data_IF_898230361739
#
_entry.id   IF_898230361739
#
_cell.length_a   1.000
_cell.length_b   1.000
_cell.length_c   1.000
_cell.angle_alpha   90.00
_cell.angle_beta   90.00
_cell.angle_gamma   90.00
#
_symmetry.space_group_name_H-M   'P 1'
#
loop_
_entity.id
_entity.type
_entity.pdbx_description
1 polymer ?
#
# COMPACT_ATOMS: atom_id res chain seq x y z
N UNK A 1 -25.41 -15.75 -10.27
CA UNK A 1 -24.54 -16.17 -9.68
C UNK A 1 -24.15 -15.94 -8.03
N UNK A 2 -23.83 -16.12 -7.41
CA UNK A 2 -23.48 -15.63 -6.04
C UNK A 2 -22.67 -14.84 -6.00
N UNK A 3 -23.12 -13.60 -5.28
CA UNK A 3 -22.04 -12.42 -5.40
C UNK A 3 -21.06 -12.90 -4.41
N UNK A 4 -19.83 -12.54 -5.30
CA UNK A 4 -18.29 -12.83 -5.28
C UNK A 4 -18.00 -11.83 -3.87
N UNK A 5 -17.23 -12.73 -2.72
CA UNK A 5 -16.71 -12.19 -1.39
C UNK A 5 -15.49 -11.97 -1.44
N UNK A 6 -14.93 -10.71 -0.92
CA UNK A 6 -13.54 -10.44 -0.59
C UNK A 6 -13.03 -10.34 0.80
N UNK A 7 -11.64 -11.16 1.51
CA UNK A 7 -11.27 -10.21 2.63
C UNK A 7 -10.42 -9.50 2.20
N UNK A 8 -10.16 -8.01 2.62
CA UNK A 8 -9.34 -7.45 3.02
C UNK A 8 -8.30 -7.29 3.85
N UNK A 9 -7.22 -7.70 4.25
CA UNK A 9 -6.11 -7.05 5.57
C UNK A 9 -5.48 -5.44 5.19
N UNK A 10 -5.46 -4.90 6.28
CA UNK A 10 -5.27 -3.81 6.44
C UNK A 10 -6.36 -2.24 5.55
N UNK A 11 -7.70 -2.64 5.69
CA UNK A 11 -8.64 -2.26 4.89
C UNK A 11 -8.37 -0.33 5.51
N UNK A 12 -8.31 -0.16 6.79
CA UNK A 12 -8.08 1.04 7.00
C UNK A 12 -6.91 1.57 6.27
N UNK A 13 -5.84 1.31 5.89
CA UNK A 13 -4.98 2.15 5.19
C UNK A 13 -5.07 2.40 4.32
N UNK A 14 -4.52 3.61 3.15
CA UNK A 14 -4.28 3.96 1.61
C UNK A 14 -4.97 2.42 1.11
N UNK A 15 -4.34 1.40 0.36
CA UNK A 15 -4.47 0.74 -0.70
C UNK A 15 -6.14 0.13 0.15
N UNK A 16 -5.58 -0.50 1.12
CA UNK A 16 -7.38 -1.20 1.51
C UNK A 16 -8.83 -0.34 1.50
N UNK A 17 -8.48 1.11 1.62
CA UNK A 17 -9.63 1.86 1.56
C UNK A 17 -10.27 1.86 -0.05
N UNK A 18 -9.38 2.44 -1.29
CA UNK A 18 -9.40 2.13 -2.17
C UNK A 18 -9.63 0.85 -2.78
N UNK A 19 -9.44 0.09 -2.38
CA UNK A 19 -9.59 -1.43 -3.12
C UNK A 19 -10.80 -1.77 -2.42
N UNK A 20 -11.15 -1.73 -1.12
CA UNK A 20 -12.75 -1.74 -0.57
C UNK A 20 -13.90 -1.03 -1.46
N UNK A 21 -13.23 0.67 -1.98
CA UNK A 21 -14.14 1.26 -2.81
C UNK A 21 -14.56 0.23 -4.43
N UNK A 22 -13.19 0.15 -4.28
CA UNK A 22 -13.38 -1.09 -6.21
C UNK A 22 -13.95 -2.01 -6.09
N UNK A 23 -14.12 -3.01 -5.13
CA UNK A 23 -14.69 -3.70 -5.05
C UNK A 23 -16.32 -3.70 -4.30
N UNK A 24 -16.38 -2.89 -3.49
CA UNK A 24 -17.96 -2.54 -3.76
C UNK A 24 -19.02 -2.32 -4.82
N UNK A 25 -17.72 -1.15 -5.72
CA UNK A 25 -18.35 -0.57 -7.13
C UNK A 25 -18.84 -1.60 -7.84
N UNK A 26 -17.45 -2.97 -7.90
CA UNK A 26 -17.47 -3.88 -8.68
C UNK A 26 -18.72 -5.33 -8.34
N UNK A 27 -19.52 -5.22 -7.50
CA UNK A 27 -20.73 -5.49 -6.81
C UNK A 27 -19.77 -7.17 -5.39
N UNK A 28 -18.62 -6.26 -5.27
CA UNK A 28 -18.44 -7.42 -4.29
C UNK A 28 -19.03 -7.80 -2.63
N UNK A 29 -19.60 -8.55 -2.15
CA UNK A 29 -19.30 -8.45 -0.59
C UNK A 29 -17.52 -8.14 -0.33
N UNK A 30 -17.88 -7.47 0.57
CA UNK A 30 -16.66 -6.61 0.64
C UNK A 30 -16.61 -6.83 2.68
N UNK A 31 -15.58 -7.64 2.86
CA UNK A 31 -14.81 -7.86 4.61
C UNK A 31 -13.67 -7.38 4.60
N UNK A 32 -13.73 -6.75 5.82
CA UNK A 32 -12.67 -5.77 6.34
C UNK A 32 -11.95 -6.28 7.46
N UNK A 33 -10.49 -6.60 7.33
CA UNK A 33 -10.27 -6.80 8.67
C UNK A 33 -9.55 -5.76 9.14
N UNK A 34 -9.55 -5.41 10.69
CA UNK A 34 -9.31 -3.94 11.32
C UNK A 34 -8.85 -4.28 13.22
N UNK A 35 -7.67 -3.96 13.61
CA UNK A 35 -6.97 -4.43 14.92
C UNK A 35 -8.18 -3.52 15.45
N UNK A 36 -8.54 -4.31 16.60
CA UNK A 36 -9.30 -3.25 18.18
C UNK A 36 -8.18 -2.29 18.54
N UNK A 37 -8.21 -0.96 18.59
CA UNK A 37 -7.49 0.09 18.97
C UNK A 37 -8.87 0.79 20.02
N UNK A 38 -7.78 1.73 20.95
CA UNK A 38 -8.89 2.31 21.99
C UNK A 38 -9.11 4.02 20.91
N UNK A 39 -8.40 4.15 19.48
CA UNK A 39 -8.66 5.43 18.91
C UNK A 39 -9.35 5.06 17.83
N UNK A 40 -10.17 5.73 17.27
CA UNK A 40 -10.90 5.13 15.91
C UNK A 40 -10.16 5.64 14.96
N UNK A 41 -9.65 4.65 14.08
CA UNK A 41 -8.75 4.51 13.06
C UNK A 41 -9.12 4.10 11.42
N UNK A 42 -10.64 4.91 11.21
CA UNK A 42 -11.38 4.66 9.90
C UNK A 42 -11.79 5.55 9.36
N UNK A 43 -11.65 6.60 9.57
CA UNK A 43 -11.80 7.90 8.74
C UNK A 43 -11.85 7.78 7.26
N UNK A 44 -10.77 6.95 6.80
CA UNK A 44 -11.19 6.47 5.39
C UNK A 44 -12.01 6.06 4.77
N UNK A 45 -12.88 4.87 5.67
CA UNK A 45 -13.81 3.81 5.29
C UNK A 45 -15.06 4.15 6.48
N UNK A 46 -15.31 5.27 6.59
CA UNK A 46 -16.36 5.36 7.56
C UNK A 46 -17.23 5.59 6.61
N UNK A 47 -16.87 6.52 5.18
CA UNK A 47 -18.28 7.08 4.20
C UNK A 47 -18.72 5.83 3.03
N UNK A 48 -17.97 4.16 3.41
CA UNK A 48 -18.47 3.34 2.89
C UNK A 48 -18.79 1.97 4.01
N UNK A 49 -18.51 2.62 4.92
CA UNK A 49 -18.95 1.65 5.98
C UNK A 49 -20.28 2.24 7.32
N UNK A 50 -21.07 1.44 6.68
CA UNK A 50 -22.32 1.62 7.38
C UNK A 50 -23.11 0.81 8.62
N UNK A 51 -24.00 0.88 9.43
CA UNK A 51 -24.62 0.46 10.43
C UNK A 51 -25.43 -0.61 9.81
N UNK A 52 -25.21 -1.90 10.09
CA UNK A 52 -25.43 -2.86 9.65
C UNK A 52 -27.21 -3.56 9.73
N UNK A 53 -27.41 -2.42 10.32
CA UNK A 53 -28.93 -2.21 10.52
C UNK A 53 -29.94 -1.76 9.16
N UNK A 54 -28.67 -0.64 8.51
CA UNK A 54 -29.20 -0.35 7.16
C UNK A 54 -29.26 -1.18 6.07
N UNK A 55 -29.96 -1.34 5.00
CA UNK A 55 -29.82 -1.63 3.87
C UNK A 55 -29.05 -0.91 2.92
N UNK A 56 -28.45 -1.60 2.47
CA UNK A 56 -27.28 -0.79 1.28
C UNK A 56 -26.07 -1.92 0.98
N UNK A 57 -25.12 -1.46 0.27
CA UNK A 57 -23.82 -2.13 -0.13
C UNK A 57 -22.98 -1.83 1.07
N UNK A 58 -22.39 -2.60 1.92
CA UNK A 58 -21.85 -2.16 2.93
C UNK A 58 -20.53 -2.86 3.17
N UNK A 59 -19.08 -2.03 3.37
CA UNK A 59 -18.31 -2.70 3.88
C UNK A 59 -18.51 -3.50 5.53
N UNK A 60 -18.30 -4.51 5.64
CA UNK A 60 -18.20 -5.72 6.88
C UNK A 60 -16.92 -5.35 7.54
N UNK A 61 -17.07 -5.22 8.92
CA UNK A 61 -15.87 -5.25 9.39
C UNK A 61 -15.78 -6.10 10.56
N UNK A 62 -14.48 -7.08 10.80
CA UNK A 62 -14.02 -7.81 11.57
C UNK A 62 -12.99 -7.44 12.64
N UNK A 63 -13.34 -8.00 13.96
CA UNK A 63 -11.92 -7.71 14.34
C UNK A 63 -10.71 -8.77 14.37
N UNK A 64 -9.41 -8.27 14.22
CA UNK A 64 -8.52 -9.42 14.93
C UNK A 64 -7.48 -8.29 14.50
N UNK A 65 -6.07 -9.54 14.68
CA UNK A 65 -5.01 -9.28 14.33
C UNK A 65 -4.53 -10.44 12.92
N UNK A 66 -3.33 -9.44 12.08
CA UNK A 66 -2.71 -11.47 11.36
C UNK A 66 -2.22 -12.02 11.81
N UNK A 67 -1.23 -11.69 12.84
CA UNK A 67 -0.36 -12.35 13.79
C UNK A 67 -1.23 -13.25 14.67
N UNK A 68 -2.77 -13.10 15.16
CA UNK A 68 -3.57 -14.37 15.42
C UNK A 68 -4.11 -15.68 14.37
N UNK A 69 -2.90 -17.04 14.06
CA UNK A 69 -2.96 -17.47 13.05
C UNK A 69 -4.68 -18.17 13.30
N UNK A 70 -5.59 -18.27 14.82
CA UNK A 70 -6.86 -18.89 15.28
C UNK A 70 -7.57 -17.92 15.11
N UNK A 71 -7.49 -16.50 14.89
CA UNK A 71 -8.12 -15.46 14.83
C UNK A 71 -8.66 -15.52 13.13
N UNK A 72 -7.59 -15.80 11.87
CA UNK A 72 -7.41 -16.34 10.25
C UNK A 72 -8.08 -17.28 10.24
N UNK A 73 -7.94 -18.33 10.62
CA UNK A 73 -8.43 -19.42 10.51
C UNK A 73 -9.94 -19.47 10.52
N UNK A 74 -10.63 -18.77 11.42
CA UNK A 74 -12.24 -18.60 11.56
C UNK A 74 -12.33 -17.64 11.02
N UNK A 75 -12.11 -16.50 10.32
CA UNK A 75 -12.43 -15.46 9.40
C UNK A 75 -12.29 -16.54 8.09
N UNK A 76 -11.86 -17.19 7.51
CA UNK A 76 -11.45 -17.73 6.27
C UNK A 76 -12.93 -18.56 6.58
N UNK A 77 -13.21 -19.59 7.70
CA UNK A 77 -13.93 -20.17 7.78
C UNK A 77 -15.71 -19.90 7.51
N UNK A 78 -15.79 -18.47 8.44
CA UNK A 78 -16.94 -18.32 8.59
C UNK A 78 -17.34 -16.95 7.33
N UNK A 79 -16.26 -16.50 6.56
CA UNK A 79 -16.14 -15.29 5.82
C UNK A 79 -16.71 -16.32 4.23
N UNK A 80 -15.81 -17.30 3.93
CA UNK A 80 -15.81 -18.05 3.10
C UNK A 80 -15.68 -17.20 1.50
N UNK A 81 -14.19 -16.56 2.03
CA UNK A 81 -14.14 -15.58 0.59
C UNK A 81 -13.65 -16.37 -0.66
N UNK A 82 -13.93 -15.38 -1.68
CA UNK A 82 -13.60 -16.08 -3.06
C UNK A 82 -12.18 -15.53 -3.56
N UNK A 83 -11.75 -14.12 -2.81
CA UNK A 83 -10.55 -13.46 -3.04
C UNK A 83 -9.99 -13.01 -1.17
N UNK A 84 -8.77 -13.15 -1.39
CA UNK A 84 -8.26 -12.51 0.12
C UNK A 84 -6.83 -11.61 -0.28
N UNK A 85 -6.76 -10.39 -0.16
CA UNK A 85 -5.89 -9.28 -0.29
C UNK A 85 -5.41 -8.79 0.63
N UNK A 86 -4.17 -9.57 1.01
CA UNK A 86 -3.12 -9.34 2.50
C UNK A 86 -2.11 -8.22 2.00
N UNK A 87 -3.04 -6.85 2.47
CA UNK A 87 -2.56 -5.36 3.04
C UNK A 87 -1.69 -5.49 3.72
N UNK A 88 -2.23 -6.03 5.14
CA UNK A 88 -1.89 -5.81 6.41
C UNK A 88 -0.31 -5.79 6.50
N UNK A 89 0.27 -4.87 6.84
CA UNK A 89 1.86 -5.01 7.60
C UNK A 89 2.26 -4.03 8.24
N UNK A 90 3.07 -3.79 9.25
CA UNK A 90 4.00 -2.71 9.45
C UNK A 90 4.99 -2.37 8.33
N UNK A 91 4.37 -1.34 8.06
CA UNK A 91 4.95 -0.78 6.38
C UNK A 91 5.97 0.06 6.44
N UNK A 92 6.17 1.23 7.44
CA UNK A 92 7.11 2.19 7.82
C UNK A 92 8.31 1.74 7.97
N UNK A 93 9.48 1.76 7.08
CA UNK A 93 10.73 1.37 7.00
C UNK A 93 11.74 2.29 8.11
N UNK A 94 11.33 3.21 8.33
CA UNK A 94 12.44 3.66 8.90
C UNK A 94 12.04 3.12 10.78
N UNK A 95 10.82 3.10 10.81
CA UNK A 95 9.97 2.51 12.16
C UNK A 95 10.30 1.12 12.20
N UNK A 96 10.69 0.10 10.80
CA UNK A 96 10.92 -1.06 11.38
C UNK A 96 12.90 -2.01 11.62
N UNK A 97 13.55 -0.69 11.97
CA UNK A 97 14.40 -0.17 12.64
C UNK A 97 14.27 -0.24 13.95
N UNK A 98 13.73 0.16 14.56
CA UNK A 98 13.35 0.43 16.03
C UNK A 98 12.14 -1.15 16.71
N UNK A 99 11.38 -1.30 15.63
CA UNK A 99 10.89 -2.58 15.76
C UNK A 99 10.82 -3.95 15.11
N UNK A 100 11.92 -4.27 14.97
CA UNK A 100 12.26 -5.00 13.67
C UNK A 100 11.65 -6.91 13.94
N UNK A 101 11.66 -7.30 15.30
CA UNK A 101 10.44 -8.12 16.04
C UNK A 101 8.94 -8.36 15.36
N UNK A 102 8.58 -6.94 15.75
CA UNK A 102 7.12 -6.55 15.79
C UNK A 102 6.60 -6.79 14.05
N UNK A 103 7.94 -5.97 13.45
CA UNK A 103 7.63 -5.61 11.86
C UNK A 103 7.66 -7.52 10.96
N UNK A 104 8.91 -8.25 11.61
CA UNK A 104 8.86 -9.45 11.16
C UNK A 104 7.60 -10.39 11.39
N UNK A 105 7.02 -9.79 12.59
CA UNK A 105 5.20 -10.90 12.71
C UNK A 105 4.65 -10.88 12.15
N UNK A 106 4.18 -8.86 12.43
CA UNK A 106 3.46 -8.32 11.86
C UNK A 106 3.45 -8.33 9.88
N UNK A 107 4.40 -8.67 9.40
CA UNK A 107 4.86 -8.32 7.87
C UNK A 107 4.90 -9.64 7.03
N UNK A 108 5.83 -10.56 7.83
CA UNK A 108 6.07 -11.72 7.69
C UNK A 108 5.45 -13.14 7.72
N UNK A 109 5.44 -13.64 9.25
CA UNK A 109 4.76 -14.47 9.60
C UNK A 109 3.15 -14.38 9.59
N UNK A 110 2.61 -13.06 9.17
CA UNK A 110 1.04 -13.30 8.94
C UNK A 110 0.62 -13.35 7.76
N UNK A 111 1.58 -13.03 6.59
CA UNK A 111 1.69 -13.52 5.72
C UNK A 111 1.09 -15.37 5.86
N UNK A 112 2.08 -16.35 6.57
CA UNK A 112 2.07 -17.63 6.48
C UNK A 112 0.78 -17.86 7.39
N UNK A 113 0.53 -16.78 8.28
CA UNK A 113 -0.57 -17.51 9.24
C UNK A 113 -2.41 -17.48 8.23
N UNK A 114 -1.82 -16.42 7.17
CA UNK A 114 -3.25 -16.28 6.38
C UNK A 114 -3.32 -17.29 5.59
N UNK A 115 -1.62 -17.83 4.87
CA UNK A 115 -1.57 -18.73 4.06
C UNK A 115 -2.03 -20.37 4.66
N UNK A 116 -1.80 -20.46 5.41
CA UNK A 116 -2.40 -21.57 6.65
C UNK A 116 -3.77 -21.73 6.95
N UNK A 117 -4.52 -20.72 7.06
CA UNK A 117 -5.59 -20.52 6.93
C UNK A 117 -6.42 -21.12 5.47
N UNK A 118 -6.16 -20.43 5.09
CA UNK A 118 -6.77 -20.68 3.35
C UNK A 118 -6.25 -22.31 3.08
N UNK A 119 -5.12 -22.85 3.31
CA UNK A 119 -4.57 -24.42 3.17
C UNK A 119 -5.74 -25.17 3.69
N UNK A 120 -5.56 -24.78 4.98
CA UNK A 120 -6.37 -26.00 6.05
C UNK A 120 -8.09 -25.91 5.51
N UNK A 121 -8.44 -24.47 4.91
CA UNK A 121 -10.04 -24.58 4.59
C UNK A 121 -10.15 -25.75 3.24
N UNK A 122 -9.20 -26.04 2.08
CA UNK A 122 -9.37 -27.11 1.30
C UNK A 122 -10.14 -25.77 0.32
N UNK A 123 -10.55 -24.90 0.11
CA UNK A 123 -11.46 -23.51 -0.35
C UNK A 123 -10.96 -22.96 -1.77
N UNK A 124 -10.98 -23.23 -2.61
CA UNK A 124 -10.24 -22.56 -3.71
C UNK A 124 -10.79 -21.18 -3.30
N UNK A 125 -9.58 -20.54 -2.74
CA UNK A 125 -9.45 -18.90 -2.61
C UNK A 125 -8.18 -18.85 -3.34
N UNK A 126 -8.80 -17.42 -3.98
CA UNK A 126 -7.35 -16.52 -4.75
C UNK A 126 -6.84 -15.47 -4.01
N UNK A 127 -5.41 -15.52 -3.30
CA UNK A 127 -4.82 -15.00 -2.55
C UNK A 127 -3.85 -13.90 -3.00
N UNK A 128 -3.54 -12.72 -2.71
CA UNK A 128 -2.56 -11.85 -3.24
C UNK A 128 -1.88 -11.25 -1.97
N UNK A 129 -0.48 -11.01 -2.59
CA UNK A 129 0.23 -10.70 -1.18
C UNK A 129 0.59 -9.29 -2.08
N UNK A 130 0.20 -8.29 -0.86
CA UNK A 130 1.21 -6.94 -1.17
C UNK A 130 2.69 -7.11 -1.11
N UNK A 131 3.34 -6.94 -1.69
CA UNK A 131 4.81 -7.25 -2.08
C UNK A 131 5.38 -5.90 -1.79
N UNK A 132 6.62 -5.58 -2.38
CA UNK A 132 7.01 -3.97 -1.96
C UNK A 132 8.53 -4.04 -2.68
N UNK A 133 8.81 -3.27 -3.56
CA UNK A 133 10.24 -2.60 -3.97
C UNK A 133 11.25 -2.48 -3.14
N UNK A 134 11.00 -2.24 -1.91
CA UNK A 134 11.95 -2.64 -0.80
C UNK A 134 12.83 -3.66 -0.69
N UNK A 135 11.97 -5.08 -1.66
CA UNK A 135 12.69 -6.44 -1.22
C UNK A 135 13.98 -6.34 -2.12
N UNK A 136 14.00 -5.10 -3.65
CA UNK A 136 15.41 -4.98 -4.36
C UNK A 136 16.09 -4.19 -3.25
N UNK A 137 16.06 -3.77 -2.70
CA UNK A 137 17.47 -2.95 -2.36
C UNK A 137 18.21 -1.93 -2.72
N UNK A 138 19.65 -2.77 -2.33
CA UNK A 138 20.65 -2.41 -3.37
C UNK A 138 20.67 -2.88 -4.67
N UNK A 139 20.06 -3.64 -5.18
CA UNK A 139 19.81 -4.27 -6.59
C UNK A 139 19.68 -3.15 -7.88
N UNK A 140 20.34 -3.02 -8.51
CA UNK A 140 20.40 -1.51 -9.46
C UNK A 140 18.80 -2.19 -10.38
N UNK A 141 18.72 -0.76 -10.34
CA UNK A 141 17.41 -0.44 -11.46
C UNK A 141 17.79 -0.96 -13.19
N UNK A 142 17.15 -0.80 -13.91
CA UNK A 142 15.21 -1.44 -13.52
C UNK A 142 14.90 -2.60 -12.99
N UNK A 143 14.00 -2.77 -11.89
CA UNK A 143 13.79 -4.00 -11.42
C UNK A 143 12.52 -4.46 -11.76
N UNK A 144 12.60 -5.54 -12.09
CA UNK A 144 12.00 -7.02 -12.76
C UNK A 144 11.45 -7.87 -11.88
N UNK A 145 10.12 -8.66 -12.38
CA UNK A 145 9.88 -10.29 -11.46
C UNK A 145 11.14 -10.96 -11.43
N UNK A 146 12.10 -10.67 -12.11
CA UNK A 146 13.67 -11.62 -12.43
C UNK A 146 14.63 -11.40 -11.55
N UNK A 147 14.62 -9.73 -11.31
CA UNK A 147 15.50 -9.11 -10.12
C UNK A 147 15.94 -9.84 -9.19
N UNK A 148 17.03 -10.07 -8.64
CA UNK A 148 17.19 -10.99 -7.43
C UNK A 148 17.42 -9.62 -5.97
N UNK A 149 17.12 -10.17 -5.27
CA UNK A 149 16.11 -9.46 -3.92
C UNK A 149 17.54 -8.91 -3.37
N UNK A 150 17.88 -7.92 -2.62
CA UNK A 150 19.11 -7.38 -1.65
C UNK A 150 18.38 -6.33 -0.66
N UNK A 151 17.55 -6.89 0.07
CA UNK A 151 17.19 -5.65 0.98
C UNK A 151 17.88 -4.78 1.96
N UNK A 152 17.33 -3.98 2.17
CA UNK A 152 18.14 -2.76 3.23
C UNK A 152 17.45 -2.16 4.78
N UNK A 153 16.40 -3.00 4.89
CA UNK A 153 15.69 -2.72 6.00
C UNK A 153 14.93 -4.24 6.74
N UNK A 154 14.75 -3.80 7.76
CA UNK A 154 14.09 -5.39 8.23
C UNK A 154 12.71 -5.52 7.60
N UNK A 155 11.94 -4.38 7.34
CA UNK A 155 10.85 -4.27 6.72
C UNK A 155 11.20 -4.87 4.99
N UNK A 156 12.45 -4.29 4.10
CA UNK A 156 12.30 -5.30 2.82
C UNK A 156 12.68 -6.79 3.50
N UNK A 157 13.52 -7.10 4.35
CA UNK A 157 13.69 -8.72 4.91
C UNK A 157 12.35 -9.08 5.04
N UNK A 158 11.57 -8.78 5.90
CA UNK A 158 10.15 -9.37 5.88
C UNK A 158 9.47 -9.47 4.70
N UNK A 159 9.40 -8.67 4.06
CA UNK A 159 8.81 -8.70 2.50
C UNK A 159 9.57 -9.77 1.97
N UNK A 160 10.78 -9.97 1.88
CA UNK A 160 11.29 -11.15 1.20
C UNK A 160 10.71 -12.54 1.76
N UNK A 161 10.71 -12.68 2.92
CA UNK A 161 9.77 -13.70 3.43
C UNK A 161 8.81 -13.99 3.20
N UNK A 162 7.77 -13.21 3.23
CA UNK A 162 6.70 -13.16 2.68
C UNK A 162 6.43 -13.74 1.21
N UNK A 163 6.49 -13.03 0.28
CA UNK A 163 7.10 -13.17 -0.98
C UNK A 163 7.53 -15.07 -1.69
N UNK A 164 8.17 -15.45 -0.66
CA UNK A 164 9.37 -16.17 -0.53
C UNK A 164 8.14 -17.52 -0.51
N UNK A 165 7.54 -17.32 0.58
CA UNK A 165 6.37 -18.15 1.46
C UNK A 165 5.21 -18.36 0.79
N UNK A 166 4.86 -17.38 -0.54
CA UNK A 166 3.87 -17.17 -0.93
C UNK A 166 3.92 -18.52 -1.95
N UNK A 167 5.38 -17.90 -3.12
CA UNK A 167 5.61 -19.05 -3.99
C UNK A 167 5.70 -20.13 -3.63
N UNK A 168 6.18 -20.66 -2.31
CA UNK A 168 6.75 -21.91 -1.83
C UNK A 168 5.09 -22.44 -1.88
N UNK A 169 4.55 -21.78 -1.12
CA UNK A 169 2.87 -22.35 -1.25
C UNK A 169 2.08 -22.82 -2.84
N UNK A 170 1.91 -21.48 -3.36
CA UNK A 170 1.57 -21.86 -4.90
C UNK A 170 2.11 -23.03 -5.58
N UNK A 171 3.24 -23.16 -5.43
CA UNK A 171 4.12 -24.31 -6.03
C UNK A 171 4.22 -25.86 -5.10
N UNK A 172 4.45 -25.72 -4.16
CA UNK A 172 3.98 -26.83 -2.89
C UNK A 172 2.71 -27.61 -2.85
N UNK A 173 1.80 -26.73 -2.80
CA UNK A 173 0.44 -26.85 -2.05
C UNK A 173 -0.91 -26.42 -3.09
N UNK A 174 -0.88 -26.46 -4.66
CA UNK A 174 -1.26 -25.72 -5.84
C UNK A 174 -2.32 -24.60 -5.57
N UNK A 175 -1.76 -23.98 -4.29
CA UNK A 175 -2.81 -22.85 -3.80
C UNK A 175 -2.87 -21.73 -4.64
N UNK A 176 -3.84 -21.11 -5.73
CA UNK A 176 -3.67 -19.99 -6.07
C UNK A 176 -3.24 -18.68 -5.31
N UNK A 177 -2.24 -18.26 -5.27
CA UNK A 177 -1.54 -17.20 -4.69
C UNK A 177 -0.11 -16.37 -5.34
N UNK A 178 -0.21 -15.15 -5.37
CA UNK A 178 0.52 -14.64 -6.23
C UNK A 178 1.29 -13.22 -5.37
N UNK A 179 1.71 -12.82 -6.04
CA UNK A 179 2.66 -11.64 -5.20
C UNK A 179 2.34 -10.59 -6.34
N UNK A 180 1.68 -9.09 -5.36
CA UNK A 180 1.82 -7.94 -6.53
C UNK A 180 3.58 -7.15 -5.98
N UNK A 181 4.20 -7.32 -6.56
CA UNK A 181 5.35 -6.17 -6.49
C UNK A 181 5.68 -4.84 -6.42
N UNK A 182 4.78 -4.13 -5.37
CA UNK A 182 4.21 -2.88 -5.57
C UNK A 182 5.30 -1.71 -5.15
N UNK A 183 6.00 -0.65 -6.73
CA UNK A 183 6.75 0.25 -6.25
C UNK A 183 5.90 1.63 -5.65
N UNK A 184 6.72 2.60 -5.30
CA UNK A 184 6.02 3.69 -4.24
C UNK A 184 4.64 4.27 -4.72
N UNK A 185 3.52 4.38 -4.22
CA UNK A 185 2.27 4.42 -4.72
C UNK A 185 1.78 4.93 -3.79
N UNK A 186 1.25 6.70 -3.86
CA UNK A 186 0.82 7.72 -2.87
C UNK A 186 -0.53 8.07 -3.14
N UNK A 187 -1.29 8.63 -2.42
CA UNK A 187 -2.75 9.43 -2.44
C UNK A 187 -2.73 10.67 -1.17
N UNK A 188 -4.03 11.02 -1.79
CA UNK A 188 -3.71 12.05 -0.77
C UNK A 188 -4.54 10.99 0.94
N UNK A 189 -4.58 9.94 0.70
CA UNK A 189 -4.74 9.05 1.84
C UNK A 189 -3.36 8.35 2.35
N UNK A 190 -2.38 8.49 1.83
CA UNK A 190 -1.20 8.18 1.98
C UNK A 190 -0.76 8.65 3.48
N UNK A 191 -0.35 7.46 4.51
CA UNK A 191 0.12 7.87 6.06
C UNK A 191 1.00 9.50 6.21
N UNK A 192 1.06 9.90 6.89
CA UNK A 192 1.20 11.76 6.91
C UNK A 192 2.94 11.28 7.50
N UNK A 193 3.46 10.15 8.17
CA UNK A 193 4.74 10.22 8.22
C UNK A 193 5.12 9.87 6.99
N UNK A 194 5.07 9.48 5.88
CA UNK A 194 5.83 9.26 4.55
C UNK A 194 5.74 10.39 3.74
N UNK A 195 7.41 10.57 3.08
CA UNK A 195 8.05 11.65 2.56
C UNK A 195 7.00 12.63 1.56
N UNK A 196 6.63 11.91 0.85
CA UNK A 196 5.40 12.74 -0.35
C UNK A 196 4.13 13.25 0.39
N UNK A 197 3.59 12.46 1.64
CA UNK A 197 2.45 12.97 2.34
C UNK A 197 3.09 14.59 3.17
N UNK A 198 4.20 13.92 3.86
CA UNK A 198 5.24 14.99 4.57
C UNK A 198 4.88 16.42 4.10
N UNK A 199 5.39 16.37 2.68
CA UNK A 199 5.67 16.93 1.92
C UNK A 199 4.44 17.88 1.76
N UNK A 200 3.08 17.22 1.14
CA UNK A 200 1.97 18.43 0.81
C UNK A 200 1.45 18.02 1.68
N UNK A 201 1.50 18.14 2.65
CA UNK A 201 0.78 18.43 3.81
C UNK A 201 1.29 19.74 4.77
N UNK A 202 2.94 20.00 4.40
CA UNK A 202 3.69 21.16 4.52
C UNK A 202 3.32 22.05 3.78
N UNK A 203 3.33 22.05 2.67
CA UNK A 203 2.76 23.30 1.26
C UNK A 203 1.72 23.41 1.53
N UNK A 204 0.39 22.92 1.74
CA UNK A 204 -1.09 23.48 2.42
C UNK A 204 -0.71 24.12 3.55
N UNK A 205 -0.19 23.40 4.77
CA UNK A 205 0.10 24.28 5.80
C UNK A 205 1.04 25.74 5.45
N UNK A 206 1.80 25.86 5.28
CA UNK A 206 2.68 26.89 4.21
C UNK A 206 1.96 28.36 3.87
N UNK A 207 1.49 27.65 2.44
CA UNK A 207 0.09 28.29 1.93
C UNK A 207 -0.98 28.91 2.20
N UNK A 208 -1.52 28.41 3.42
CA UNK A 208 -2.10 29.39 4.59
C UNK A 208 -1.71 29.92 6.26
N UNK A 209 -0.79 29.79 5.87
CA UNK A 209 0.42 30.30 7.14
C UNK A 209 0.26 29.52 8.31
N UNK A 210 -0.04 28.33 8.31
CA UNK A 210 -0.20 27.48 9.24
C UNK A 210 1.16 27.18 9.71
N UNK A 211 2.21 27.01 9.17
CA UNK A 211 3.83 26.77 8.97
C UNK A 211 4.44 27.43 8.36
N UNK A 212 6.06 27.31 8.86
CA UNK A 212 6.97 28.58 8.59
C UNK A 212 8.10 27.25 7.43
N UNK A 213 8.61 26.39 7.93
CA UNK A 213 9.46 25.65 7.23
C UNK A 213 9.00 24.00 7.35
N UNK A 214 9.99 23.34 6.49
CA UNK A 214 9.68 21.86 6.60
C UNK A 214 11.21 21.57 6.43
N UNK A 215 11.06 20.70 7.17
CA UNK A 215 12.41 19.82 7.91
C UNK A 215 12.69 18.21 7.42
N UNK A 216 13.77 18.42 6.47
CA UNK A 216 13.84 16.71 5.59
C UNK A 216 15.22 16.30 5.73
N UNK A 217 15.33 15.08 5.18
CA UNK A 217 16.55 14.37 4.98
C UNK A 217 17.22 14.26 4.17
N UNK A 218 17.32 12.95 3.30
CA UNK A 218 17.80 13.14 2.00
C UNK A 218 16.66 13.53 0.90
N UNK A 219 17.12 14.27 0.03
CA UNK A 219 16.72 15.13 -1.14
C UNK A 219 16.87 14.28 -2.11
N UNK A 220 18.23 13.36 -2.28
CA UNK A 220 18.77 13.02 -3.43
C UNK A 220 18.24 11.18 -3.77
N UNK A 221 17.37 10.86 -2.70
CA UNK A 221 16.69 9.07 -2.70
C UNK A 221 15.81 9.43 -4.24
N UNK A 222 15.98 8.67 -5.03
CA UNK A 222 15.43 8.35 -6.50
C UNK A 222 14.49 7.44 -6.12
N UNK A 223 12.98 7.42 -6.51
CA UNK A 223 12.00 6.82 -6.47
C UNK A 223 11.20 6.89 -7.78
N UNK A 224 10.26 5.85 -7.92
CA UNK A 224 9.32 5.55 -8.73
C UNK A 224 8.24 5.55 -7.90
N UNK A 225 7.36 6.32 -8.18
CA UNK A 225 5.81 7.20 -7.25
C UNK A 225 4.77 6.90 -8.30
N UNK A 226 3.85 6.32 -8.18
CA UNK A 226 2.52 6.17 -9.10
C UNK A 226 1.39 6.74 -7.81
N UNK A 227 0.12 6.27 -8.40
CA UNK A 227 -1.46 7.03 -7.82
C UNK A 227 -1.78 5.51 -7.15
N UNK A 228 -1.99 5.58 -5.99
CA UNK A 228 -2.50 4.09 -5.52
C UNK A 228 -4.08 3.98 -5.71
N UNK A 229 -5.10 4.60 -6.70
CA UNK A 229 -5.91 4.38 -7.13
C UNK A 229 -5.98 3.51 -8.22
N UNK A 230 -5.15 3.58 -9.35
CA UNK A 230 -3.95 2.83 -10.38
C UNK A 230 -3.93 1.62 -9.87
N UNK A 231 -2.99 1.49 -8.88
CA UNK A 231 -2.16 0.30 -8.15
C UNK A 231 -3.18 -0.13 -7.71
N UNK A 232 -4.29 -0.48 -7.00
CA UNK A 232 -5.60 -1.15 -6.52
C UNK A 232 -6.48 -1.55 -7.59
N UNK A 233 -6.65 -1.13 -8.74
CA UNK A 233 -7.00 -1.85 -9.87
C UNK A 233 -6.19 -3.14 -10.65
N UNK A 234 -4.83 -2.48 -10.60
CA UNK A 234 -4.07 -3.55 -10.94
C UNK A 234 -4.11 -5.03 -9.80
N UNK A 235 -4.12 -4.73 -8.83
CA UNK A 235 -3.97 -6.04 -7.44
C UNK A 235 -5.35 -6.43 -7.62
N UNK A 236 -6.79 -5.89 -8.28
CA UNK A 236 -7.44 -6.82 -8.43
C UNK A 236 -7.35 -7.48 -9.86
N UNK A 237 -6.81 -6.80 -11.35
CA UNK A 237 -6.89 -7.72 -12.28
C UNK A 237 -5.60 -8.75 -11.87
N UNK A 238 -4.45 -9.12 -11.14
CA UNK A 238 -3.93 -9.84 -10.88
C UNK A 238 -4.88 -11.30 -10.70
N UNK A 239 -5.92 -10.76 -9.59
CA UNK A 239 -6.71 -11.98 -9.23
C UNK A 239 -7.48 -12.37 -10.33
N UNK A 240 -7.36 -12.15 -11.49
CA UNK A 240 -9.03 -12.12 -12.48
C UNK A 240 -8.19 -12.81 -13.46
N UNK A 241 -6.73 -13.33 -13.55
CA UNK A 241 -5.76 -14.00 -15.17
C UNK A 241 -6.25 -15.61 -14.13
N UNK A 242 -6.23 -16.44 -15.42
CA UNK A 242 -6.34 -17.83 -15.68
C UNK A 242 -5.29 -18.88 -14.61
N UNK A 243 -3.91 -18.36 -14.30
CA UNK A 243 -2.62 -18.98 -13.49
C UNK A 243 -2.22 -17.92 -12.96
N UNK A 244 -1.77 -18.06 -11.18
CA UNK A 244 -1.45 -17.36 -10.49
C UNK A 244 0.30 -17.22 -11.21
N UNK A 245 0.77 -15.79 -11.15
CA UNK A 245 1.98 -15.16 -11.46
C UNK A 245 2.45 -14.03 -10.65
N UNK A 246 3.19 -13.77 -10.21
CA UNK A 246 4.28 -12.52 -9.78
C UNK A 246 4.25 -11.08 -10.51
N UNK A 247 3.59 -10.10 -10.05
CA UNK A 247 3.96 -8.73 -11.36
C UNK A 247 4.71 -7.82 -10.56
N UNK A 248 5.07 -6.48 -11.42
CA UNK A 248 5.54 -4.91 -11.08
C UNK A 248 4.37 -4.18 -11.04
N UNK A 249 4.24 -3.63 -10.41
CA UNK A 249 3.62 -2.21 -10.68
C UNK A 249 3.83 -1.32 -10.36
N UNK A 250 4.50 -0.40 -11.57
CA UNK A 250 5.25 0.73 -11.20
C UNK A 250 4.90 1.80 -12.38
N UNK A 251 5.85 3.09 -12.30
CA UNK A 251 5.51 3.82 -13.32
C UNK A 251 6.07 4.02 -14.56
N UNK A 252 7.48 3.35 -14.47
CA UNK A 252 8.87 3.41 -14.71
C UNK A 252 8.97 4.61 -15.11
N UNK A 253 9.17 5.57 -13.62
CA UNK A 253 9.86 6.80 -14.20
C UNK A 253 10.84 6.86 -12.61
N UNK A 254 11.66 8.16 -13.09
CA UNK A 254 12.59 8.24 -12.27
C UNK A 254 12.84 9.55 -11.16
N UNK A 255 12.47 9.97 -10.09
CA UNK A 255 11.97 11.37 -9.46
C UNK A 255 12.88 11.67 -8.03
N UNK A 256 13.71 12.36 -7.66
CA UNK A 256 14.36 12.37 -6.46
C UNK A 256 13.12 13.04 -5.71
N UNK A 257 13.39 13.21 -4.40
CA UNK A 257 12.57 13.79 -3.72
C UNK A 257 12.54 15.18 -3.26
N UNK A 258 13.80 16.10 -3.86
CA UNK A 258 13.96 17.33 -4.77
C UNK A 258 12.56 17.77 -5.53
N UNK A 259 12.85 16.40 -6.37
CA UNK A 259 11.45 16.70 -7.98
C UNK A 259 10.39 16.94 -7.64
N UNK A 260 10.31 16.13 -6.47
CA UNK A 260 8.65 16.20 -5.99
C UNK A 260 8.38 17.10 -5.00
N UNK A 261 9.21 17.91 -4.11
CA UNK A 261 9.35 19.48 -3.67
C UNK A 261 8.91 20.37 -4.48
N UNK A 262 9.85 20.86 -5.56
CA UNK A 262 9.65 21.47 -6.72
C UNK A 262 8.38 20.96 -7.23
N UNK A 263 7.55 19.99 -7.99
CA UNK A 263 6.43 19.54 -8.06
C UNK A 263 5.27 20.40 -7.31
N UNK A 264 5.54 20.11 -6.29
CA UNK A 264 4.30 20.39 -5.04
C UNK A 264 4.49 21.78 -4.75
N UNK A 265 6.01 22.20 -4.62
CA UNK A 265 5.70 23.76 -3.96
C UNK A 265 5.21 24.76 -5.20
N UNK A 266 5.73 24.31 -6.73
CA UNK A 266 5.69 25.56 -8.19
C UNK A 266 4.21 25.13 -7.83
N UNK A 267 3.03 24.27 -7.60
CA UNK A 267 1.78 24.28 -8.01
C UNK A 267 1.27 25.00 -7.25
N UNK A 268 1.80 25.62 -5.96
CA UNK A 268 1.41 26.80 -5.29
C UNK A 268 1.69 28.04 -5.65
N UNK A 269 2.88 28.23 -6.41
CA UNK A 269 3.20 29.53 -6.63
C UNK A 269 4.53 29.45 -5.27
N UNK A 270 4.77 29.07 -4.90
CA UNK A 270 6.02 29.28 -3.98
C UNK A 270 7.28 28.15 -4.64
N UNK A 271 8.38 28.76 -3.57
CA UNK A 271 10.00 28.46 -3.86
C UNK A 271 10.54 27.23 -3.22
N UNK A 272 10.61 26.30 -3.11
CA UNK A 272 10.65 25.06 -1.80
C UNK A 272 11.80 25.39 -1.50
N UNK A 273 12.45 26.14 -1.59
CA UNK A 273 14.21 26.36 -1.50
C UNK A 273 14.04 27.12 0.20
N UNK A 274 13.10 28.40 0.03
CA UNK A 274 12.94 29.30 0.91
C UNK A 274 12.09 28.57 2.47
N UNK A 275 11.56 27.33 2.08
CA UNK A 275 10.93 26.80 3.00
C UNK A 275 11.22 25.35 3.59
N UNK A 276 12.25 24.88 2.64
CA UNK A 276 12.79 23.83 3.37
C UNK A 276 13.95 23.80 4.01
N UNK A 277 14.54 22.92 4.78
CA UNK A 277 15.61 22.59 6.13
C UNK A 277 16.22 21.21 6.12
N UNK A 278 17.14 21.34 6.54
CA UNK A 278 18.18 19.97 6.64
C UNK A 278 18.17 19.64 7.91
N UNK A 279 17.91 18.32 8.39
CA UNK A 279 18.21 17.80 9.53
C UNK A 279 18.03 16.40 9.77
N UNK A 280 19.64 15.77 9.74
CA UNK A 280 19.94 14.60 9.83
C UNK A 280 19.24 13.51 10.64
N UNK A 281 18.65 13.72 11.68
CA UNK A 281 17.56 12.71 12.60
C UNK A 281 16.87 12.05 11.68
N UNK A 282 16.47 12.60 10.35
CA UNK A 282 15.44 11.75 9.21
C UNK A 282 16.29 11.30 8.56
N UNK A 283 17.72 10.88 8.35
CA UNK A 283 18.00 10.11 7.62
C UNK A 283 18.00 8.40 8.30
N UNK A 284 17.80 7.64 7.64
CA UNK A 284 18.12 6.03 7.79
C UNK A 284 19.63 5.34 8.29
N UNK A 285 19.37 4.96 9.00
CA UNK A 285 20.69 3.25 8.96
C UNK A 285 21.57 3.29 7.68
N UNK A 286 20.20 2.46 6.97
CA UNK A 286 20.68 2.15 5.72
C UNK A 286 19.79 2.52 4.62
N UNK A 287 20.66 3.06 3.36
CA UNK A 287 19.57 3.94 2.26
C UNK A 287 19.46 3.09 1.26
N UNK A 288 18.11 3.06 0.47
CA UNK A 288 17.99 2.75 -0.78
C UNK A 288 18.20 3.84 -1.68
N UNK A 289 19.47 4.15 -2.55
CA UNK A 289 19.49 4.69 -3.72
C UNK A 289 18.37 5.09 -4.58
N UNK A 290 18.23 3.87 -6.03
CA UNK A 290 17.51 3.98 -6.66
C UNK A 290 16.76 2.58 -7.16
N UNK A 291 15.11 3.10 -6.48
CA UNK A 291 13.70 2.23 -7.07
C UNK A 291 13.55 2.43 -8.15
N UNK A 292 13.13 1.88 -9.67
CA UNK A 292 12.74 2.42 -10.73
C UNK A 292 11.72 1.07 -11.39
N UNK A 293 10.72 0.98 -11.50
CA UNK A 293 10.12 -0.10 -11.80
C UNK A 293 9.62 -0.55 -13.22
N UNK A 294 10.12 -1.99 -13.86
CA UNK A 294 9.50 -2.05 -15.40
C UNK A 294 8.47 -2.68 -14.89
N UNK A 295 7.28 -2.34 -15.25
CA UNK A 295 6.14 -2.87 -15.61
C UNK A 295 5.35 -3.42 -16.59
N UNK A 296 6.28 -3.97 -17.60
CA UNK A 296 6.34 -4.35 -18.64
C UNK A 296 5.40 -6.06 -18.92
N UNK A 297 5.65 -6.38 -17.96
CA UNK A 297 4.32 -7.30 -17.75
C UNK A 297 3.10 -7.56 -17.25
N UNK A 298 2.63 -6.68 -16.31
CA UNK A 298 1.92 -5.88 -15.92
C UNK A 298 0.72 -5.91 -17.23
N UNK A 299 1.35 -4.43 -17.87
CA UNK A 299 1.21 -3.84 -19.03
C UNK A 299 0.66 -5.13 -20.11
N UNK A 300 1.57 -6.13 -20.16
CA UNK A 300 1.14 -6.64 -21.38
C UNK A 300 0.70 -8.26 -21.25
N UNK A 301 0.43 -8.25 -20.11
CA UNK A 301 -0.18 -9.68 -19.66
C UNK A 301 -1.89 -9.01 -18.84
N UNK A 302 -1.69 -7.92 -17.92
CA UNK A 302 -3.39 -7.55 -17.05
C UNK A 302 -3.47 -6.35 -18.06
N UNK A 303 -3.15 -6.12 -19.17
CA UNK A 303 -3.22 -4.55 -19.60
C UNK A 303 -3.38 -3.42 -18.29
N UNK A 304 -3.03 -3.37 -17.53
CA UNK A 304 -2.57 -2.49 -16.17
C UNK A 304 -1.20 -1.73 -16.54
N UNK A 305 -1.93 0.01 -17.28
CA UNK A 305 -0.42 0.74 -17.18
C UNK A 305 -0.79 2.15 -16.33
N UNK A 306 0.10 2.82 -15.68
CA UNK A 306 -0.34 3.63 -15.05
C UNK A 306 -0.42 5.38 -15.59
N UNK A 307 -1.18 5.81 -15.31
CA UNK A 307 -1.38 7.45 -15.68
C UNK A 307 -1.53 8.24 -15.30
N UNK A 308 -0.94 8.49 -14.36
CA UNK A 308 -1.32 9.61 -13.15
C UNK A 308 0.56 9.21 -12.98
N UNK A 309 1.32 10.52 -13.16
CA UNK A 309 2.71 10.65 -13.27
C UNK A 309 2.96 11.64 -11.70
N UNK A 310 4.15 11.16 -11.72
CA UNK A 310 4.44 12.12 -10.28
C UNK A 310 4.36 13.26 -9.66
N UNK A 311 3.98 14.82 -11.12
CA UNK A 311 3.65 15.63 -11.41
C UNK A 311 2.22 16.28 -11.03
N UNK A 312 1.39 15.23 -11.72
CA UNK A 312 0.35 15.06 -11.68
C UNK A 312 -0.06 15.17 -10.33
N UNK A 313 0.34 13.74 -9.86
CA UNK A 313 0.19 13.21 -8.41
C UNK A 313 0.65 13.85 -7.15
N UNK A 314 1.36 14.75 -6.94
CA UNK A 314 1.85 15.88 -6.03
C UNK A 314 0.65 16.94 -5.89
N UNK A 315 0.29 17.28 -7.30
CA UNK A 315 -0.62 18.22 -7.72
C UNK A 315 -2.23 17.90 -7.00
N UNK A 316 -2.56 17.17 -7.26
CA UNK A 316 -3.40 15.99 -6.64
C UNK A 316 -3.58 15.76 -4.97
N UNK A 317 -2.39 15.20 -4.24
CA UNK A 317 -2.01 15.14 -3.00
C UNK A 317 -2.03 17.39 -2.30
N UNK A 318 -1.12 17.74 -3.15
CA UNK A 318 -2.06 19.39 -2.69
C UNK A 318 -3.02 20.01 -2.02
N UNK A 319 -3.94 19.33 -3.39
CA UNK A 319 -4.98 20.31 -3.45
C UNK A 319 -6.05 19.48 -2.55
N UNK A 320 -5.72 18.10 -1.90
CA UNK A 320 -6.45 17.32 -1.28
C UNK A 320 -5.68 17.87 0.16
N UNK A 321 -5.18 18.34 0.66
CA UNK A 321 -3.98 18.52 1.99
C UNK A 321 -4.84 20.34 2.01
N UNK A 322 -5.16 20.81 1.08
CA UNK A 322 -5.82 22.14 0.90
C UNK A 322 -6.88 22.42 1.45
N UNK A 323 -7.86 21.40 0.57
CA UNK A 323 -9.01 21.40 1.10
C UNK A 323 -9.87 20.48 2.45
N UNK A 324 -8.67 19.96 2.79
CA UNK A 324 -8.81 19.30 3.91
C UNK A 324 -8.16 20.36 5.67
N UNK A 325 -7.79 21.34 5.14
CA UNK A 325 -7.38 22.93 6.24
C UNK A 325 -8.91 23.57 5.86
N UNK A 326 -9.26 23.42 4.83
CA UNK A 326 -10.74 23.73 4.63
C UNK A 326 -12.04 23.08 4.91
N UNK A 327 -11.90 21.75 5.59
CA UNK A 327 -13.05 20.94 6.35
C UNK A 327 -13.43 19.73 5.28
N UNK A 328 -12.62 19.85 4.32
CA UNK A 328 -13.23 18.33 3.55
C UNK A 328 -13.10 17.00 4.28
N UNK A 329 -13.91 15.63 3.92
CA UNK A 329 -13.74 14.87 4.69
C UNK A 329 -12.72 13.96 3.81
N UNK A 330 -11.70 13.03 4.78
CA UNK A 330 -11.22 11.97 4.36
C UNK A 330 -11.88 11.17 2.78
N UNK A 331 -13.33 10.80 3.09
CA UNK A 331 -13.70 10.25 2.10
C UNK A 331 -14.09 10.83 0.92
N UNK A 332 -13.66 12.19 1.03
CA UNK A 332 -13.63 13.00 -0.14
C UNK A 332 -12.64 12.41 -1.52
N UNK A 333 -11.91 11.90 -1.47
CA UNK A 333 -10.37 11.77 -2.00
C UNK A 333 -9.90 10.43 -2.54
#
# INVERSE_FOLDING_TARGET
MSQPRALITGVTGQDGSYLAELLLAKGYDVHGLVRRSSTFNRSRIDHIHHDDHLPGENLRLHYGDTTDAARMAELIDVIQPNEVYNLAAQSHVRVSFDEPVYTAEATGISTLNMLEAIRRSGAPIRFYQASSSEMFGATPPPQDEQTPFYPRSPYGVAKVYSYWIVRNYREAYGIYALNGILFNHESPRRGETFVTRKITKAVAAITKGLQKELWMGNLDSVRDWGYAKEYVEGMWRMLQVESPDDYVLATGTAHTVRDFLEFSFNHVGLNWEDYVRFDPKFLRPTEVDRLIGDYSKARDTLGWEPKVLPQELARIMVDADIARLEGASEGAF
#
